data_IF_201179119091
#
_entry.id   IF_201179119091
#
_cell.length_a   1.000
_cell.length_b   1.000
_cell.length_c   1.000
_cell.angle_alpha   90.00
_cell.angle_beta   90.00
_cell.angle_gamma   90.00
#
_symmetry.space_group_name_H-M   'P 1'
#
loop_
_entity.id
_entity.type
_entity.pdbx_description
1 polymer ?
#
# COMPACT_ATOMS: atom_id res chain seq x y z
N UNK A 1 15.92 23.13 -3.69
CA UNK A 1 15.01 23.15 -3.03
C UNK A 1 13.70 21.53 -3.03
N UNK A 2 14.31 20.98 -1.87
CA UNK A 2 13.49 19.73 -1.53
C UNK A 2 11.98 20.10 -1.14
N UNK A 3 11.26 19.64 -2.47
CA UNK A 3 9.53 20.10 -2.04
C UNK A 3 9.61 19.39 -0.39
N UNK A 4 9.09 19.73 0.07
CA UNK A 4 8.51 18.37 1.04
C UNK A 4 7.37 17.82 0.51
N UNK A 5 6.49 16.30 0.21
CA UNK A 5 5.60 15.87 0.25
C UNK A 5 4.86 15.76 1.59
N UNK A 6 3.56 16.07 1.92
CA UNK A 6 2.73 16.20 2.85
C UNK A 6 2.43 14.42 2.99
N UNK A 7 2.18 14.02 3.66
CA UNK A 7 1.36 12.62 4.20
C UNK A 7 0.02 12.86 4.80
N UNK A 8 -1.22 12.48 4.19
CA UNK A 8 -2.11 12.90 5.28
C UNK A 8 -2.34 11.95 6.17
N UNK A 9 -2.69 12.16 7.73
CA UNK A 9 -3.39 11.17 8.77
C UNK A 9 -4.01 9.94 8.01
N UNK A 10 -5.10 9.63 6.96
CA UNK A 10 -5.56 8.54 6.94
C UNK A 10 -4.64 7.62 6.11
N UNK A 11 -3.70 8.32 5.22
CA UNK A 11 -2.26 7.39 5.12
C UNK A 11 -1.59 6.47 6.40
N UNK A 12 -1.66 7.27 7.46
CA UNK A 12 -0.89 6.59 8.33
C UNK A 12 -1.65 5.53 8.89
N UNK A 13 -2.94 6.17 9.28
CA UNK A 13 -4.21 5.06 9.77
C UNK A 13 -4.30 3.58 8.77
N UNK A 14 -4.59 4.04 7.36
CA UNK A 14 -4.43 2.64 7.29
C UNK A 14 -3.35 1.97 6.78
N UNK A 15 -1.98 3.03 6.86
CA UNK A 15 -0.69 1.49 6.93
C UNK A 15 -0.77 1.05 7.99
N UNK A 16 -1.16 1.89 9.44
CA UNK A 16 -1.19 1.25 10.88
C UNK A 16 -1.98 -0.06 11.02
N UNK A 17 -3.30 -0.16 9.99
CA UNK A 17 -4.51 -0.58 10.17
C UNK A 17 -3.83 -2.45 9.53
N UNK A 18 -2.94 -2.24 8.04
CA UNK A 18 -2.65 -2.88 7.82
C UNK A 18 -1.54 -3.94 8.39
N UNK A 19 -0.73 -2.92 9.09
CA UNK A 19 0.66 -3.44 9.77
C UNK A 19 0.45 -4.38 10.83
N UNK A 20 -0.59 -3.71 11.73
CA UNK A 20 -0.78 -4.34 12.85
C UNK A 20 -1.94 -5.18 13.07
N UNK A 21 -3.10 -4.79 12.32
CA UNK A 21 -4.28 -5.49 12.32
C UNK A 21 -4.49 -6.58 11.12
N UNK A 22 -3.48 -6.60 9.93
CA UNK A 22 -3.47 -6.86 8.83
C UNK A 22 -5.17 -7.69 7.98
N UNK A 23 -5.76 -6.15 8.29
CA UNK A 23 -7.60 -6.01 7.61
C UNK A 23 -7.03 -5.46 6.27
N UNK A 24 -5.99 -5.49 6.04
CA UNK A 24 -5.95 -4.78 4.27
C UNK A 24 -4.53 -5.19 3.86
N UNK A 25 -4.92 -6.36 2.37
CA UNK A 25 -3.93 -7.06 1.73
C UNK A 25 -2.94 -5.80 1.13
N UNK A 26 -3.21 -4.57 0.44
CA UNK A 26 -2.79 -3.93 0.21
C UNK A 26 -3.23 -2.62 -0.04
N UNK A 27 -2.41 -1.34 0.12
CA UNK A 27 -2.80 0.23 -0.09
C UNK A 27 -2.34 0.83 -1.27
N UNK A 28 -3.16 1.57 -2.65
CA UNK A 28 -1.97 2.09 -3.38
C UNK A 28 -2.36 3.45 -2.72
N UNK A 29 -1.36 4.62 -3.13
CA UNK A 29 -1.14 6.01 -2.92
C UNK A 29 -1.15 6.90 -3.79
N UNK A 30 -2.18 7.77 -3.81
CA UNK A 30 -1.35 8.77 -5.29
C UNK A 30 -1.01 10.01 -4.45
N UNK A 31 0.64 10.37 -5.10
CA UNK A 31 0.04 11.95 -5.17
C UNK A 31 -0.41 12.80 -5.28
N UNK A 32 -0.90 13.54 -5.32
CA UNK A 32 -1.82 14.68 -5.98
C UNK A 32 -0.27 15.57 -5.56
N UNK A 33 0.33 16.59 -7.20
CA UNK A 33 0.89 17.12 -7.35
C UNK A 33 0.70 18.52 -7.20
N UNK A 34 -0.44 19.09 -7.09
CA UNK A 34 -0.91 20.25 -6.71
C UNK A 34 -1.05 20.71 -5.19
N UNK A 35 -1.44 19.66 -4.44
CA UNK A 35 -1.34 19.83 -3.20
C UNK A 35 -0.42 19.33 -2.66
N UNK A 36 0.57 18.58 -3.16
CA UNK A 36 2.02 17.98 -3.05
C UNK A 36 1.74 16.99 -1.25
N UNK A 37 0.48 16.92 -1.59
CA UNK A 37 -0.31 15.51 -0.31
C UNK A 37 -0.42 14.19 -0.73
N UNK A 38 0.77 13.43 -0.03
CA UNK A 38 0.23 11.33 -0.35
C UNK A 38 -1.44 11.28 0.25
N UNK A 39 -2.14 10.88 -0.55
CA UNK A 39 -3.79 10.03 -0.01
C UNK A 39 -3.73 9.31 -0.50
N UNK A 40 -4.32 8.58 0.24
CA UNK A 40 -4.97 6.82 -0.01
C UNK A 40 -5.67 6.86 -1.57
N UNK A 41 -5.47 6.03 -2.65
CA UNK A 41 -6.27 5.60 -3.64
C UNK A 41 -7.13 4.47 -3.59
N UNK A 42 -6.10 3.54 -3.47
CA UNK A 42 -7.13 2.89 -2.89
C UNK A 42 -6.59 1.53 -2.15
N UNK A 43 -7.97 0.77 -1.15
CA UNK A 43 -7.49 -0.07 -0.34
C UNK A 43 -8.25 -1.69 -0.40
N UNK A 44 -7.06 -2.41 -0.81
CA UNK A 44 -7.08 -4.01 -1.25
C UNK A 44 -7.47 -4.75 0.37
N UNK A 45 -8.97 -5.16 0.47
CA UNK A 45 -9.36 -5.96 1.46
C UNK A 45 -8.35 -7.33 1.58
N UNK A 46 -8.41 -7.68 3.27
CA UNK A 46 -7.53 -8.97 3.51
C UNK A 46 -7.31 -10.11 2.38
N UNK A 47 -8.22 -10.03 1.87
CA UNK A 47 -8.67 -11.35 0.72
C UNK A 47 -8.06 -10.99 -0.49
N UNK A 48 -7.50 -9.29 -0.65
CA UNK A 48 -7.25 -9.16 -2.25
C UNK A 48 -6.07 -9.85 -3.02
N UNK A 49 -6.10 -10.00 -4.30
CA UNK A 49 -5.17 -10.73 -4.50
C UNK A 49 -3.84 -10.18 -5.15
N UNK A 50 -2.16 -9.78 -5.64
CA UNK A 50 -1.49 -9.08 -6.41
C UNK A 50 -2.11 -9.03 -7.45
N UNK A 51 -3.02 -9.42 -8.73
CA UNK A 51 -3.57 -9.34 -9.78
C UNK A 51 -4.79 -7.99 -9.56
N UNK A 52 -5.16 -7.73 -8.04
CA UNK A 52 -6.02 -6.35 -8.05
C UNK A 52 -5.20 -5.25 -7.80
N UNK A 53 -4.42 -5.80 -6.79
CA UNK A 53 -2.94 -4.87 -7.12
C UNK A 53 -2.52 -3.86 -7.94
N UNK A 54 -2.10 -5.07 -9.02
CA UNK A 54 -1.91 -4.49 -10.43
C UNK A 54 -2.68 -3.84 -10.98
N UNK A 55 -4.37 -4.62 -10.96
CA UNK A 55 -4.96 -3.77 -11.75
C UNK A 55 -4.84 -2.38 -11.21
N UNK A 56 -5.00 -2.02 -9.96
CA UNK A 56 -4.94 -0.92 -8.91
C UNK A 56 -3.76 0.18 -9.67
N UNK A 57 -2.68 0.03 -9.96
CA UNK A 57 -1.75 0.65 -10.38
C UNK A 57 -1.60 0.54 -12.40
N UNK A 58 -1.97 1.51 -12.10
CA UNK A 58 -2.29 1.88 -14.24
C UNK A 58 -0.55 2.34 -13.87
N UNK A 59 -0.32 2.03 -15.37
CA UNK A 59 0.81 2.01 -16.34
C UNK A 59 0.95 4.21 -16.86
N UNK A 60 -0.03 4.88 -16.58
CA UNK A 60 0.60 6.27 -17.03
C UNK A 60 0.50 7.02 -16.03
N UNK A 61 0.36 6.35 -15.04
CA UNK A 61 0.56 7.26 -13.83
C UNK A 61 1.94 6.60 -12.34
N UNK A 62 2.09 7.28 -12.07
CA UNK A 62 3.61 6.68 -10.94
C UNK A 62 2.31 6.66 -9.49
N UNK A 63 2.16 5.41 -9.11
CA UNK A 63 1.62 5.20 -8.02
C UNK A 63 2.97 4.64 -7.13
N UNK A 64 2.24 4.90 -5.79
CA UNK A 64 3.11 4.49 -4.90
C UNK A 64 1.73 2.96 -4.34
N UNK A 65 2.44 1.53 -3.64
CA UNK A 65 1.69 0.77 -2.81
C UNK A 65 2.76 0.51 -2.03
N UNK A 66 1.70 -0.22 -1.15
CA UNK A 66 2.40 -0.95 -0.23
C UNK A 66 1.52 -2.55 0.10
N UNK A 67 2.26 -3.68 -0.05
CA UNK A 67 1.50 -4.92 0.12
C UNK A 67 1.82 -5.68 0.93
N UNK A 68 1.26 -6.39 1.73
CA UNK A 68 1.42 -7.25 2.78
C UNK A 68 1.50 -8.59 2.13
N UNK A 69 2.78 -9.04 1.63
CA UNK A 69 2.84 -10.69 1.35
C UNK A 69 2.68 -11.26 2.40
N UNK A 70 1.59 -12.48 2.62
CA UNK A 70 1.81 -12.97 3.76
C UNK A 70 1.79 -14.76 2.88
N UNK A 71 2.83 -15.47 3.36
CA UNK A 71 3.13 -17.09 2.92
C UNK A 71 3.91 -17.46 3.87
N UNK A 72 3.83 -19.12 3.67
CA UNK A 72 4.00 -19.85 4.75
C UNK A 72 5.13 -20.65 4.35
N UNK A 73 6.21 -20.94 5.10
CA UNK A 73 7.43 -21.57 4.84
C UNK A 73 6.97 -22.89 4.85
N UNK A 74 8.09 -24.07 4.58
CA UNK A 74 8.21 -24.88 4.24
C UNK A 74 8.40 -25.49 6.12
N UNK A 75 8.72 -25.04 6.97
CA UNK A 75 8.05 -25.39 8.46
C UNK A 75 6.81 -25.54 8.73
N UNK A 76 5.38 -24.95 8.10
CA UNK A 76 4.55 -24.43 8.08
C UNK A 76 4.58 -23.14 8.73
N UNK A 77 5.38 -22.28 9.18
CA UNK A 77 5.37 -21.10 9.87
C UNK A 77 4.99 -19.80 8.75
N UNK A 78 3.40 -19.04 9.09
CA UNK A 78 3.28 -17.96 8.66
C UNK A 78 4.48 -17.24 8.92
N UNK A 79 4.50 -16.71 7.87
CA UNK A 79 5.18 -15.23 7.49
C UNK A 79 4.41 -13.81 6.88
N UNK A 80 4.70 -12.67 7.40
CA UNK A 80 4.53 -11.71 6.07
C UNK A 80 5.86 -11.18 6.03
N UNK A 81 5.86 -10.49 4.95
CA UNK A 81 6.77 -9.46 4.35
C UNK A 81 5.81 -8.12 3.61
N UNK A 82 6.03 -6.89 3.78
CA UNK A 82 5.55 -5.76 3.49
C UNK A 82 6.36 -5.42 2.54
N UNK A 83 5.70 -5.07 0.81
CA UNK A 83 6.32 -4.81 -0.16
C UNK A 83 6.10 -3.25 0.02
N UNK A 84 7.09 -2.47 -0.97
CA UNK A 84 6.60 -0.63 -1.08
C UNK A 84 7.16 -1.28 -2.80
N UNK A 85 5.78 -0.46 -3.74
CA UNK A 85 5.84 -0.48 -5.07
C UNK A 85 5.73 1.03 -5.33
N UNK A 86 6.53 1.38 -6.33
CA UNK A 86 7.04 2.69 -6.48
C UNK A 86 7.11 2.53 -7.98
#
# INVERSE_FOLDING_TARGET
>A
STLGMSVSEECKNMFMELKKKKVHRFIVFKIDERSKLVMVDQVGDSAASYEELTASLPDDDCRYAVFDFDFVTVDNCRKSKIFFIA
#
